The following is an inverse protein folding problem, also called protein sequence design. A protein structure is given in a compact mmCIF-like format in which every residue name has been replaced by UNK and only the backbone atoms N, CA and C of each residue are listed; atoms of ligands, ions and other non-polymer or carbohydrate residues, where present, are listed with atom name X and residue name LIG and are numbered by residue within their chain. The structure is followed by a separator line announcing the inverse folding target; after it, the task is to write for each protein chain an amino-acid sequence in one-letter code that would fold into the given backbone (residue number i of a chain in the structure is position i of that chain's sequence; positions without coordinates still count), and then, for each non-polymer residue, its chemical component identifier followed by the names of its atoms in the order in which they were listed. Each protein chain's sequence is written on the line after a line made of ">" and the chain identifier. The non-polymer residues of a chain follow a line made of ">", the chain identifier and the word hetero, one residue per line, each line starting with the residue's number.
data_IF_138670098006
#
_entry.id   IF_138670098006
#
_cell.length_a   1.000
_cell.length_b   1.000
_cell.length_c   1.000
_cell.angle_alpha   90.00
_cell.angle_beta   90.00
_cell.angle_gamma   90.00
#
_symmetry.space_group_name_H-M   'P 1'
#
loop_
_entity.id
_entity.type
_entity.pdbx_description
1 polymer ?
#
# COMPACT_ATOMS: atom_id res chain seq x y z
N UNK A 1 -46.94 -1.57 42.52
CA UNK A 1 -45.89 -2.78 42.37
C UNK A 1 -46.67 -4.00 41.32
N UNK A 2 -47.54 -4.11 40.53
CA UNK A 2 -47.79 -4.88 39.19
C UNK A 2 -47.54 -4.49 38.40
N UNK A 3 -47.32 -3.19 37.90
CA UNK A 3 -46.78 -2.65 36.68
C UNK A 3 -45.37 -3.26 36.64
N UNK A 4 -44.03 -2.79 37.76
CA UNK A 4 -43.03 -2.98 37.72
C UNK A 4 -42.88 -4.62 37.38
N UNK A 5 -44.14 -5.76 37.38
CA UNK A 5 -43.77 -7.25 37.28
C UNK A 5 -43.91 -7.71 36.13
N UNK A 6 -44.97 -6.76 35.28
CA UNK A 6 -45.42 -6.93 33.75
C UNK A 6 -44.05 -6.29 32.68
N UNK A 7 -43.38 -5.45 32.99
CA UNK A 7 -42.44 -4.62 32.58
C UNK A 7 -41.30 -5.56 32.55
N UNK A 8 -41.12 -5.57 33.86
CA UNK A 8 -39.91 -7.08 34.14
C UNK A 8 -40.00 -8.32 32.71
N UNK A 9 -41.32 -8.86 32.86
CA UNK A 9 -41.00 -9.86 32.72
C UNK A 9 -41.25 -9.97 30.60
N UNK A 10 -41.80 -8.80 30.51
CA UNK A 10 -41.88 -7.99 29.05
C UNK A 10 -40.33 -8.17 28.16
N UNK A 11 -39.04 -7.67 29.32
CA UNK A 11 -37.77 -7.52 29.20
C UNK A 11 -36.97 -8.91 29.07
N UNK A 12 -37.55 -9.66 29.91
CA UNK A 12 -36.96 -11.06 29.83
C UNK A 12 -37.73 -11.61 28.57
N UNK A 13 -38.63 -11.72 28.13
CA UNK A 13 -38.98 -12.21 27.02
C UNK A 13 -38.34 -11.78 25.97
N UNK A 14 -37.95 -10.30 25.52
CA UNK A 14 -37.44 -9.37 24.51
C UNK A 14 -35.89 -10.36 24.35
N UNK A 15 -35.25 -9.92 25.67
CA UNK A 15 -34.03 -10.56 25.95
C UNK A 15 -33.88 -12.44 25.29
N UNK A 16 -34.95 -13.03 25.79
CA UNK A 16 -34.35 -14.60 25.48
C UNK A 16 -34.93 -14.67 24.17
N UNK A 17 -35.78 -13.52 23.41
CA UNK A 17 -36.14 -13.78 21.68
C UNK A 17 -35.23 -12.92 21.01
N UNK A 18 -34.45 -12.15 21.67
CA UNK A 18 -33.15 -11.49 21.09
C UNK A 18 -32.50 -12.54 21.18
N UNK A 19 -31.39 -13.26 22.10
CA UNK A 19 -30.25 -14.41 22.20
C UNK A 19 -30.99 -15.30 20.92
N UNK A 20 -31.85 -16.28 21.26
CA UNK A 20 -32.58 -16.91 20.06
C UNK A 20 -32.24 -16.51 18.55
N UNK A 21 -32.70 -15.22 18.11
CA UNK A 21 -32.63 -14.59 17.00
C UNK A 21 -31.05 -14.66 16.93
N UNK A 22 -30.19 -13.88 18.01
CA UNK A 22 -28.87 -14.09 17.57
C UNK A 22 -28.09 -15.21 17.32
N UNK A 23 -28.10 -16.33 18.34
CA UNK A 23 -27.81 -17.63 18.16
C UNK A 23 -27.92 -18.19 17.15
N UNK A 24 -29.49 -18.19 16.21
CA UNK A 24 -29.93 -19.08 15.28
C UNK A 24 -29.55 -18.24 13.59
N UNK A 25 -29.74 -17.01 13.71
CA UNK A 25 -29.58 -16.31 12.53
C UNK A 25 -27.88 -15.26 12.76
N UNK A 26 -28.16 -14.55 13.38
CA UNK A 26 -26.84 -13.47 13.47
C UNK A 26 -25.75 -13.95 13.15
N UNK A 27 -25.56 -14.94 14.24
CA UNK A 27 -24.35 -15.67 14.61
C UNK A 27 -23.65 -16.44 13.21
N UNK A 28 -24.70 -17.17 12.40
CA UNK A 28 -24.25 -17.78 11.44
C UNK A 28 -23.67 -16.86 10.44
N UNK A 29 -24.57 -15.87 10.41
CA UNK A 29 -24.23 -14.48 9.33
C UNK A 29 -23.00 -13.78 9.74
N UNK A 30 -22.63 -13.52 11.07
CA UNK A 30 -21.80 -12.84 11.42
C UNK A 30 -20.55 -13.51 11.52
N UNK A 31 -20.58 -14.93 11.30
CA UNK A 31 -19.19 -15.98 11.29
C UNK A 31 -19.15 -16.24 9.31
N UNK A 32 -20.04 -16.02 8.51
CA UNK A 32 -20.17 -16.33 7.03
C UNK A 32 -19.36 -14.61 6.67
N UNK A 33 -19.93 -13.50 7.18
CA UNK A 33 -19.19 -12.14 6.52
C UNK A 33 -17.92 -11.76 7.33
N UNK A 34 -17.66 -12.96 8.47
CA UNK A 34 -16.00 -13.32 8.78
C UNK A 34 -14.86 -13.55 7.94
N UNK A 35 -15.72 -14.93 7.33
CA UNK A 35 -14.69 -15.92 6.58
C UNK A 35 -14.83 -14.92 5.01
N UNK A 36 -15.43 -14.47 4.48
CA UNK A 36 -15.42 -13.39 3.37
C UNK A 36 -14.34 -12.77 3.76
N UNK A 37 -14.66 -11.83 4.95
CA UNK A 37 -13.49 -10.35 5.13
C UNK A 37 -12.28 -11.29 4.83
N UNK A 38 -12.05 -12.10 6.07
CA UNK A 38 -10.66 -13.08 5.43
C UNK A 38 -10.48 -13.70 4.48
N UNK A 39 -11.21 -14.41 3.89
CA UNK A 39 -10.56 -14.58 2.45
C UNK A 39 -10.29 -13.25 1.57
N UNK A 40 -11.05 -12.39 1.31
CA UNK A 40 -10.77 -11.20 0.74
C UNK A 40 -9.43 -10.61 1.12
N UNK A 41 -9.32 -10.48 2.46
CA UNK A 41 -8.20 -9.59 3.06
C UNK A 41 -6.92 -10.21 2.47
N UNK A 42 -6.95 -12.10 2.80
CA UNK A 42 -5.75 -12.82 2.73
C UNK A 42 -5.32 -12.96 1.33
N UNK A 43 -6.46 -13.01 0.34
CA UNK A 43 -6.39 -12.95 -1.74
C UNK A 43 -5.90 -11.38 -1.68
N UNK A 44 -5.96 -10.37 -1.06
CA UNK A 44 -5.54 -8.68 -1.67
C UNK A 44 -4.39 -8.97 -1.15
N UNK A 45 -3.65 -9.46 0.32
CA UNK A 45 -2.68 -9.25 0.99
C UNK A 45 -1.60 -10.46 -0.07
N UNK A 46 -1.93 -11.33 0.13
CA UNK A 46 -0.99 -12.60 -1.24
C UNK A 46 -0.74 -11.94 -2.62
N UNK A 47 -1.71 -11.26 -3.17
CA UNK A 47 -1.79 -10.76 -4.34
C UNK A 47 -0.59 -9.59 -4.45
N UNK A 48 -0.83 -8.87 -3.23
CA UNK A 48 -0.13 -7.53 -2.88
C UNK A 48 1.16 -8.25 -3.20
N UNK A 49 1.56 -8.92 -2.10
CA UNK A 49 2.76 -9.40 -1.86
C UNK A 49 3.24 -9.72 -2.81
N UNK A 50 2.96 -10.63 -3.82
CA UNK A 50 3.37 -11.47 -5.15
C UNK A 50 3.38 -10.15 -6.17
N UNK A 51 2.95 -9.44 -6.15
CA UNK A 51 3.12 -8.18 -7.18
C UNK A 51 4.28 -7.44 -6.50
N UNK A 52 4.66 -7.24 -5.78
CA UNK A 52 6.32 -6.63 -4.86
C UNK A 52 7.22 -7.86 -5.22
N UNK A 53 7.09 -8.96 -5.47
CA UNK A 53 8.47 -9.65 -5.87
C UNK A 53 7.90 -10.33 -7.36
N UNK A 54 7.13 -9.94 -8.31
CA UNK A 54 7.40 -10.40 -9.40
C UNK A 54 8.45 -9.94 -10.45
N UNK A 55 8.99 -9.34 -9.96
CA UNK A 55 9.90 -8.51 -10.47
C UNK A 55 11.81 -9.02 -10.31
N UNK A 56 11.63 -9.37 -9.36
CA UNK A 56 12.91 -10.03 -8.63
C UNK A 56 13.81 -10.85 -9.80
N UNK A 57 13.78 -11.42 -10.11
CA UNK A 57 14.07 -12.51 -11.57
C UNK A 57 14.92 -11.70 -12.65
N UNK A 58 14.32 -10.50 -12.34
CA UNK A 58 14.87 -9.07 -13.54
C UNK A 58 15.55 -8.56 -13.38
N UNK A 59 16.17 -8.63 -11.67
CA UNK A 59 16.85 -7.79 -11.30
C UNK A 59 16.61 -6.25 -11.40
N UNK A 60 17.40 -5.77 -10.05
CA UNK A 60 16.92 -4.09 -9.82
C UNK A 60 18.17 -3.24 -9.91
N UNK A 61 17.36 -2.38 -11.23
CA UNK A 61 18.70 -1.62 -11.74
C UNK A 61 18.29 -0.29 -10.15
N UNK A 62 18.92 0.31 -9.92
CA UNK A 62 18.69 1.62 -8.79
C UNK A 62 17.92 2.68 -9.61
N UNK A 63 18.28 3.01 -11.35
CA UNK A 63 18.09 3.96 -12.09
C UNK A 63 16.18 3.45 -13.03
N UNK A 64 15.85 2.42 -12.36
CA UNK A 64 14.40 2.07 -12.27
C UNK A 64 13.28 3.40 -11.39
N UNK A 65 13.78 2.86 -10.32
CA UNK A 65 13.11 4.25 -9.26
C UNK A 65 12.94 5.33 -9.57
N UNK A 66 13.88 6.01 -10.18
CA UNK A 66 14.26 7.43 -10.61
C UNK A 66 13.13 8.19 -11.19
N UNK A 67 12.50 7.61 -12.11
CA UNK A 67 11.25 8.55 -12.84
C UNK A 67 10.41 8.30 -11.80
N UNK A 68 9.46 7.42 -10.75
CA UNK A 68 8.35 7.48 -10.19
C UNK A 68 8.75 8.39 -9.00
N UNK A 69 9.81 8.77 -8.29
CA UNK A 69 10.44 9.35 -7.21
C UNK A 69 10.16 11.11 -8.25
N UNK A 70 10.69 11.19 -9.06
CA UNK A 70 10.44 12.45 -9.97
C UNK A 70 9.08 12.96 -9.89
N UNK A 71 7.90 12.24 -10.09
CA UNK A 71 6.78 12.12 -10.37
C UNK A 71 6.03 12.22 -8.88
N UNK A 72 6.56 11.03 -8.20
CA UNK A 72 6.54 11.61 -6.99
C UNK A 72 6.06 13.19 -5.88
N UNK A 73 7.75 13.51 -6.42
CA UNK A 73 8.09 14.91 -5.68
C UNK A 73 7.23 15.70 -6.69
N UNK A 74 6.86 15.39 -7.94
CA UNK A 74 6.66 16.80 -8.84
C UNK A 74 5.03 17.12 -8.30
N UNK A 75 4.23 15.63 -7.84
CA UNK A 75 2.82 15.94 -7.75
C UNK A 75 2.39 16.58 -6.26
N UNK A 76 3.73 16.20 -4.72
CA UNK A 76 3.40 16.69 -3.69
C UNK A 76 4.29 18.38 -3.49
N UNK A 77 4.97 18.66 -4.75
CA UNK A 77 5.54 19.87 -4.55
C UNK A 77 4.41 20.99 -5.62
N UNK A 78 3.73 20.21 -6.44
CA UNK A 78 2.75 20.59 -7.49
C UNK A 78 1.55 22.18 -6.85
N UNK A 79 0.89 21.53 -5.82
CA UNK A 79 0.02 22.47 -4.84
C UNK A 79 1.29 23.57 -4.03
N UNK A 80 1.98 23.65 -3.83
CA UNK A 80 3.03 24.40 -2.86
C UNK A 80 2.67 25.74 -4.12
N UNK A 81 4.25 25.06 -5.42
CA UNK A 81 4.51 25.68 -6.67
C UNK A 81 2.80 26.79 -6.63
N UNK A 82 1.68 26.18 -6.70
CA UNK A 82 0.64 26.67 -7.68
C UNK A 82 0.22 28.00 -6.96
N UNK A 83 -0.21 26.94 -5.43
CA UNK A 83 -0.73 28.36 -4.52
C UNK A 83 0.05 29.68 -4.35
N UNK A 84 1.70 29.69 -4.17
CA UNK A 84 2.87 30.65 -4.30
C UNK A 84 2.57 31.61 -5.52
N UNK A 85 2.23 30.89 -6.93
CA UNK A 85 2.42 31.68 -8.09
C UNK A 85 0.98 32.30 -8.54
N UNK A 86 -0.43 31.57 -7.71
CA UNK A 86 -1.97 32.28 -7.54
C UNK A 86 -1.23 33.50 -6.39
N UNK A 87 -0.82 33.37 -5.90
CA UNK A 87 -0.69 34.54 -4.71
C UNK A 87 -0.36 35.68 -4.81
N UNK A 88 1.09 35.35 -5.56
CA UNK A 88 1.69 36.11 -6.35
C UNK A 88 1.08 37.27 -7.64
N UNK A 89 0.06 36.33 -8.09
CA UNK A 89 -0.94 36.75 -9.00
C UNK A 89 -1.84 37.98 -9.01
N UNK A 90 -2.43 37.54 -7.30
CA UNK A 90 -3.40 38.12 -6.72
C UNK A 90 -2.86 39.31 -6.06
N UNK A 91 -1.86 39.35 -5.45
CA UNK A 91 -1.10 40.32 -4.77
C UNK A 91 -0.51 41.46 -5.86
N UNK A 92 -0.31 41.20 -6.87
CA UNK A 92 -0.50 42.81 -8.07
C UNK A 92 -1.66 42.98 -8.42
N UNK A 93 -3.00 42.51 -8.17
CA UNK A 93 -4.00 42.66 -8.49
C UNK A 93 -5.20 43.79 -7.28
N UNK A 94 -4.57 43.98 -6.40
CA UNK A 94 -5.55 44.61 -5.05
C UNK A 94 -4.83 46.36 -5.77
N UNK A 95 -5.19 46.78 -7.23
CA UNK A 95 -5.92 48.39 -7.53
C UNK A 95 -7.53 48.34 -7.81
N UNK A 96 -7.78 49.22 -6.61
CA UNK A 96 -8.90 49.53 -6.42
C UNK A 96 -9.77 49.46 -7.59
N UNK A 97 -10.71 48.50 -8.01
CA UNK A 97 -11.41 48.21 -9.38
C UNK A 97 -12.98 49.32 -8.56
N UNK A 98 -13.06 50.22 -8.82
CA UNK A 98 -14.45 51.06 -8.35
C UNK A 98 -15.84 50.15 -8.67
N UNK A 99 -16.24 50.35 -8.03
CA UNK A 99 -18.20 49.72 -8.03
C UNK A 99 -18.61 50.73 -9.34
N UNK A 100 -18.64 50.01 -10.31
CA UNK A 100 -20.09 50.14 -10.78
C UNK A 100 -21.30 49.31 -10.94
N UNK A 101 -22.23 49.05 -10.50
CA UNK A 101 -23.71 48.58 -11.09
C UNK A 101 -23.36 47.25 -11.49
N UNK A 102 -24.23 46.47 -10.62
CA UNK A 102 -24.25 45.30 -10.80
C UNK A 102 -23.56 44.16 -9.71
N UNK A 103 -24.16 43.27 -8.87
CA UNK A 103 -24.27 42.84 -7.59
C UNK A 103 -23.29 41.45 -8.17
N UNK A 104 -22.30 41.58 -8.75
CA UNK A 104 -21.18 40.77 -9.11
C UNK A 104 -19.88 40.96 -7.93
N UNK A 105 -19.79 40.17 -6.53
CA UNK A 105 -18.49 40.50 -6.12
C UNK A 105 -17.97 39.57 -6.69
N UNK A 106 -16.46 40.35 -7.48
CA UNK A 106 -15.49 39.61 -7.85
C UNK A 106 -14.42 39.00 -6.96
N UNK A 107 -14.01 39.28 -5.44
CA UNK A 107 -13.76 38.65 -4.49
C UNK A 107 -14.49 37.25 -4.46
N UNK A 108 -15.72 36.98 -4.10
CA UNK A 108 -16.58 35.75 -3.73
C UNK A 108 -16.39 35.30 -4.86
N UNK A 109 -16.37 34.87 -6.27
CA UNK A 109 -16.18 34.35 -7.27
C UNK A 109 -14.59 34.13 -7.20
N UNK A 110 -13.64 34.09 -6.99
CA UNK A 110 -12.32 34.34 -6.88
C UNK A 110 -12.02 32.92 -5.62
N UNK A 111 -12.21 33.51 -4.88
CA UNK A 111 -12.60 32.46 -3.71
C UNK A 111 -13.04 31.13 -3.62
N UNK A 112 -14.39 31.11 -4.42
CA UNK A 112 -15.07 29.65 -4.70
C UNK A 112 -14.23 29.40 -6.21
N UNK A 113 -13.48 29.91 -6.74
CA UNK A 113 -12.95 29.12 -7.92
C UNK A 113 -11.13 28.86 -7.31
N UNK A 114 -10.90 29.45 -6.08
CA UNK A 114 -9.49 28.55 -5.09
C UNK A 114 -9.79 27.53 -4.78
N UNK A 115 -10.98 27.47 -3.92
CA UNK A 115 -11.68 26.37 -3.19
C UNK A 115 -12.00 25.39 -4.00
N UNK A 116 -12.63 25.36 -5.45
CA UNK A 116 -12.98 24.61 -6.33
C UNK A 116 -11.91 23.75 -6.91
N UNK A 117 -11.10 24.09 -7.11
CA UNK A 117 -9.62 24.33 -7.65
C UNK A 117 -8.58 23.25 -6.76
N UNK A 118 -8.33 23.63 -5.58
CA UNK A 118 -8.04 23.03 -4.39
C UNK A 118 -8.76 21.68 -4.54
N UNK A 119 -10.15 21.69 -3.81
CA UNK A 119 -10.72 20.56 -3.76
C UNK A 119 -10.28 19.33 -5.02
N UNK A 120 -10.68 19.59 -5.92
CA UNK A 120 -9.97 19.20 -7.27
C UNK A 120 -8.82 18.45 -7.59
N UNK A 121 -7.67 19.55 -7.67
CA UNK A 121 -6.04 18.56 -6.70
C UNK A 121 -5.77 17.84 -6.43
N UNK A 122 -6.94 17.76 -4.69
CA UNK A 122 -6.58 17.04 -3.65
C UNK A 122 -7.53 15.62 -4.24
N UNK A 123 -8.79 16.16 -5.35
CA UNK A 123 -9.52 14.29 -5.51
C UNK A 123 -8.66 13.78 -6.76
N UNK A 124 -8.31 14.67 -7.35
CA UNK A 124 -6.81 14.03 -8.21
C UNK A 124 -5.80 13.22 -8.07
N UNK A 125 -4.79 14.13 -7.55
CA UNK A 125 -3.90 13.79 -6.23
C UNK A 125 -3.76 12.78 -5.54
N UNK A 126 -4.74 12.16 -4.65
CA UNK A 126 -4.67 10.92 -3.86
C UNK A 126 -4.77 9.83 -4.92
N UNK A 127 -5.16 9.56 -5.69
CA UNK A 127 -4.96 7.91 -6.70
C UNK A 127 -4.04 8.33 -7.73
N UNK A 128 -3.46 9.57 -7.62
CA UNK A 128 -1.70 9.53 -8.73
C UNK A 128 -1.22 9.18 -7.74
N UNK A 129 -0.87 9.49 -5.96
CA UNK A 129 -0.15 9.37 -4.82
C UNK A 129 -0.16 7.83 -4.93
N UNK A 130 -1.30 7.23 -4.47
CA UNK A 130 -1.61 5.76 -4.44
C UNK A 130 -0.87 4.98 -5.43
N UNK A 131 -1.03 5.41 -6.42
CA UNK A 131 -0.06 5.09 -8.27
C UNK A 131 1.06 4.28 -7.61
N UNK A 132 1.92 6.04 -7.97
CA UNK A 132 3.02 5.49 -7.49
C UNK A 132 3.83 5.29 -5.96
N UNK A 133 3.18 5.49 -5.44
CA UNK A 133 3.57 4.68 -3.69
C UNK A 133 4.10 3.60 -4.04
N UNK A 134 2.61 2.70 -4.60
CA UNK A 134 2.90 1.22 -4.80
C UNK A 134 3.95 1.05 -5.77
N UNK A 135 4.23 1.74 -6.86
CA UNK A 135 5.38 1.61 -7.66
C UNK A 135 6.89 1.66 -7.05
N UNK A 136 6.91 2.82 -6.33
CA UNK A 136 8.21 2.74 -5.49
C UNK A 136 8.00 1.87 -4.23
N UNK A 137 6.70 1.41 -4.03
CA UNK A 137 7.53 0.20 -2.59
C UNK A 137 7.71 -1.15 -3.24
N UNK A 138 7.04 -1.23 -4.62
CA UNK A 138 7.82 -2.80 -5.58
C UNK A 138 8.80 -2.18 -5.95
N UNK A 139 9.42 -1.52 -6.62
CA UNK A 139 10.58 -1.26 -6.86
C UNK A 139 12.00 -1.55 -5.85
N UNK A 140 11.39 -0.64 -4.55
CA UNK A 140 12.43 -0.71 -3.68
C UNK A 140 12.44 -1.92 -2.84
N UNK A 141 11.46 -2.86 -2.86
CA UNK A 141 11.41 -4.18 -2.60
C UNK A 141 11.86 -5.12 -3.26
N UNK A 142 11.93 -4.94 -4.80
CA UNK A 142 12.65 -5.80 -5.68
C UNK A 142 14.40 -5.71 -5.42
N UNK A 143 14.08 -4.18 -5.66
CA UNK A 143 15.99 -3.96 -5.03
C UNK A 143 17.10 -4.82 -4.14
N UNK A 144 15.42 -4.46 -3.11
CA UNK A 144 16.22 -4.88 -1.73
C UNK A 144 16.24 -6.66 -1.46
N UNK A 145 15.48 -7.24 -2.55
CA UNK A 145 15.12 -8.55 -2.37
C UNK A 145 16.46 -9.37 -3.48
N UNK A 146 17.00 -8.70 -4.52
CA UNK A 146 18.15 -8.64 -5.33
C UNK A 146 19.33 -8.79 -4.68
N UNK A 147 19.46 -7.74 -4.02
CA UNK A 147 21.12 -7.09 -3.14
C UNK A 147 20.90 -8.55 -2.07
N UNK A 148 19.91 -8.79 -1.60
CA UNK A 148 20.38 -9.53 -0.57
C UNK A 148 20.57 -10.95 -0.84
N UNK A 149 19.87 -11.47 -1.79
CA UNK A 149 19.98 -13.14 -2.48
C UNK A 149 20.94 -12.90 -3.28
N UNK A 150 21.85 -11.70 -4.21
CA UNK A 150 22.51 -12.04 -4.40
C UNK A 150 24.17 -12.07 -3.86
N UNK A 151 23.99 -11.58 -2.53
CA UNK A 151 24.92 -11.56 -1.85
C UNK A 151 24.83 -12.45 -0.74
N UNK A 152 23.96 -13.19 -0.25
CA UNK A 152 23.91 -14.83 0.15
C UNK A 152 24.10 -15.54 -0.82
N UNK A 153 24.12 -15.65 -2.59
CA UNK A 153 24.85 -16.26 -3.63
C UNK A 153 26.11 -16.36 -3.68
N UNK A 154 26.63 -14.89 -3.09
CA UNK A 154 27.97 -14.53 -3.40
C UNK A 154 28.82 -15.33 -2.41
N UNK A 155 28.23 -15.13 -0.98
CA UNK A 155 28.79 -15.85 0.09
C UNK A 155 29.03 -17.41 -0.07
N UNK A 156 28.17 -17.98 -0.31
CA UNK A 156 28.27 -19.29 -0.22
C UNK A 156 28.42 -19.89 -1.75
N UNK A 157 28.92 -19.15 -2.17
CA UNK A 157 29.31 -19.40 -4.20
C UNK A 157 30.66 -20.10 -3.73
N UNK A 158 31.91 -20.02 -2.96
CA UNK A 158 33.18 -20.60 -2.51
C UNK A 158 32.87 -21.91 -1.96
N UNK A 159 31.72 -22.18 -1.64
CA UNK A 159 31.92 -23.35 -0.44
C UNK A 159 30.57 -24.70 -0.82
N UNK A 160 29.43 -24.09 -2.60
CA UNK A 160 29.08 -25.14 -3.12
C UNK A 160 29.03 -26.12 -4.27
N UNK A 161 29.84 -25.18 -4.84
CA UNK A 161 30.84 -26.25 -6.15
C UNK A 161 29.80 -25.11 -7.00
N UNK A 162 30.25 -24.98 -7.93
CA UNK A 162 30.20 -23.97 -9.58
C UNK A 162 28.98 -24.50 -10.19
N UNK A 163 28.71 -26.23 -10.37
CA UNK A 163 27.52 -26.14 -10.69
C UNK A 163 25.71 -26.09 -9.72
N UNK A 164 26.49 -26.15 -8.23
CA UNK A 164 25.31 -25.66 -7.27
C UNK A 164 24.90 -24.45 -7.26
N UNK A 165 25.85 -23.63 -7.37
CA UNK A 165 25.71 -22.33 -7.76
C UNK A 165 24.96 -22.12 -9.00
N UNK A 166 25.43 -22.24 -10.03
CA UNK A 166 24.49 -21.88 -11.47
C UNK A 166 23.31 -22.54 -11.85
N UNK A 167 22.97 -23.57 -10.66
CA UNK A 167 21.24 -24.19 -10.37
C UNK A 167 20.63 -23.24 -9.53
N UNK A 168 21.19 -22.56 -8.45
CA UNK A 168 20.13 -21.52 -7.70
C UNK A 168 20.52 -20.25 -8.49
N UNK A 169 21.61 -19.61 -9.09
CA UNK A 169 21.48 -18.52 -9.96
C UNK A 169 20.03 -18.48 -11.16
N UNK A 170 20.46 -20.01 -11.52
CA UNK A 170 19.13 -20.30 -12.88
C UNK A 170 17.67 -20.16 -11.96
N UNK A 171 17.48 -19.94 -10.90
CA UNK A 171 16.85 -20.27 -9.86
C UNK A 171 16.14 -18.85 -9.49
N UNK A 172 16.94 -17.97 -9.15
CA UNK A 172 17.06 -16.53 -8.90
C UNK A 172 16.49 -15.99 -10.01
N UNK A 173 16.97 -16.28 -11.40
CA UNK A 173 16.50 -15.55 -12.46
C UNK A 173 14.81 -16.00 -12.76
N UNK A 174 14.29 -17.36 -12.80
CA UNK A 174 12.97 -17.30 -11.97
C UNK A 174 11.99 -16.69 -11.67
N UNK A 175 12.64 -16.02 -10.92
CA UNK A 175 11.62 -15.72 -9.61
C UNK A 175 10.63 -14.45 -10.33
N UNK A 176 9.34 -14.96 -9.99
CA UNK A 176 8.50 -14.31 -10.70
C UNK A 176 7.24 -13.96 -9.14
N UNK A 177 7.58 -14.37 -7.99
CA UNK A 177 6.27 -14.11 -7.25
C UNK A 177 6.94 -14.57 -5.76
N UNK A 178 6.25 -14.64 -4.69
CA UNK A 178 6.76 -14.57 -3.29
C UNK A 178 6.52 -16.45 -2.87
N UNK A 179 5.92 -17.07 -4.04
CA UNK A 179 6.34 -18.76 -3.34
C UNK A 179 7.64 -18.90 -4.08
N UNK A 180 8.07 -18.68 -5.09
CA UNK A 180 9.83 -19.37 -5.96
C UNK A 180 10.76 -18.36 -4.73
N UNK A 181 10.49 -17.27 -4.21
CA UNK A 181 11.36 -16.16 -3.65
C UNK A 181 11.57 -17.44 -2.50
N UNK A 182 10.74 -17.25 -1.57
CA UNK A 182 10.85 -18.26 -0.60
C UNK A 182 11.66 -19.56 -0.71
N UNK A 183 11.13 -20.33 -1.67
CA UNK A 183 11.31 -21.52 -1.91
C UNK A 183 13.28 -21.60 -2.15
N UNK A 184 13.67 -20.55 -3.42
CA UNK A 184 15.05 -20.51 -3.31
C UNK A 184 15.87 -20.26 -1.78
N UNK A 185 15.35 -18.74 -1.43
CA UNK A 185 15.59 -18.10 0.62
C UNK A 185 15.45 -19.66 1.23
N UNK A 186 14.74 -20.56 1.19
CA UNK A 186 15.14 -21.96 1.81
C UNK A 186 16.48 -22.89 1.30
N UNK A 187 16.09 -23.10 0.06
CA UNK A 187 17.60 -23.99 -0.77
C UNK A 187 18.85 -23.35 -0.47
N UNK A 188 19.03 -21.98 -0.34
CA UNK A 188 20.18 -21.10 0.04
C UNK A 188 20.63 -21.10 1.05
N UNK A 189 19.21 -21.50 2.29
CA UNK A 189 19.55 -21.52 3.85
C UNK A 189 20.11 -22.94 4.02
N UNK A 190 19.46 -24.15 3.02
CA UNK A 190 19.46 -25.48 3.12
C UNK A 190 21.24 -26.02 3.12
N UNK A 191 21.56 -25.28 1.99
CA UNK A 191 23.21 -25.69 1.32
C UNK A 191 23.72 -24.92 2.11
N UNK A 192 23.74 -23.60 2.61
CA UNK A 192 24.74 -22.77 3.56
C UNK A 192 25.36 -23.66 5.20
N UNK A 193 23.60 -23.87 5.61
CA UNK A 193 24.00 -24.78 6.71
C UNK A 193 24.82 -26.32 6.45
N UNK A 194 24.56 -26.75 5.47
CA UNK A 194 25.37 -27.86 4.82
C UNK A 194 26.62 -27.59 4.85
N UNK A 195 27.07 -26.38 4.14
CA UNK A 195 28.46 -25.96 4.27
C UNK A 195 29.15 -25.18 5.22
N UNK A 196 28.06 -25.21 6.59
CA UNK A 196 28.93 -24.33 7.96
C UNK A 196 29.20 -22.59 7.60
N UNK A 197 28.29 -22.24 7.07
CA UNK A 197 28.09 -20.93 6.76
C UNK A 197 27.12 -20.34 6.85
N UNK A 198 27.57 -18.69 7.97
CA UNK A 198 26.20 -17.96 8.46
C UNK A 198 26.10 -17.05 7.32
N UNK A 199 24.98 -16.88 7.13
CA UNK A 199 24.29 -16.32 6.09
C UNK A 199 23.78 -14.84 6.62
N UNK A 200 23.91 -13.84 6.03
CA UNK A 200 23.13 -12.49 6.71
C UNK A 200 21.46 -12.95 6.74
N UNK A 201 20.69 -12.38 7.29
CA UNK A 201 18.94 -12.83 7.83
C UNK A 201 18.21 -12.03 6.32
N UNK A 202 17.31 -12.36 5.69
CA UNK A 202 16.64 -11.81 4.92
C UNK A 202 15.05 -11.57 5.15
N UNK A 203 15.33 -9.99 5.81
CA UNK A 203 14.22 -9.61 6.30
C UNK A 203 13.74 -8.84 4.90
N UNK A 204 12.45 -9.41 4.97
CA UNK A 204 11.76 -8.22 3.59
C UNK A 204 10.79 -8.21 3.79
N UNK A 205 9.64 -7.55 3.40
CA UNK A 205 8.77 -6.60 3.47
C UNK A 205 7.49 -8.16 3.15
N UNK A 206 6.69 -8.74 3.93
CA UNK A 206 5.80 -9.51 4.01
C UNK A 206 6.06 -10.77 4.07
N UNK A 207 7.42 -11.25 4.62
CA UNK A 207 8.31 -12.30 4.40
C UNK A 207 9.15 -12.27 5.69
#
# INVERSE_FOLDING_TARGET
>A
MYYKIKTLVGVLIIGAIGSLLYDVLLKDFFFFLGSIFVSVATFIYSGYVDHLYSDVGKGGLFFQVLPAVLIVTIILCSPYYFYNKINRVYAKQDSPVLETGGKFNPITYLVQRKKRMNVFISVMGIPIIIIYSDMLIKEVSTIKACRKIERNLDIIRPHIGEKNYHILYSDYRQIDGKSKLIDLINDINIKAKKAEVDLPEINLLGL
#
